data_IF_859853719877
#
_entry.id   IF_859853719877
#
_cell.length_a   1.000
_cell.length_b   1.000
_cell.length_c   1.000
_cell.angle_alpha   90.00
_cell.angle_beta   90.00
_cell.angle_gamma   90.00
#
_symmetry.space_group_name_H-M   'P 1'
#
loop_
_entity.id
_entity.type
_entity.pdbx_description
1 polymer ?
#
# COMPACT_ATOMS: atom_id res chain seq x y z
N UNK A 1 -6.96 26.37 8.46
CA UNK A 1 -6.75 25.03 9.01
C UNK A 1 -5.32 23.79 8.64
N UNK A 2 -4.28 23.60 8.85
CA UNK A 2 -2.83 22.94 7.90
C UNK A 2 -3.72 21.44 7.53
N UNK A 3 -3.45 21.19 6.06
CA UNK A 3 -4.19 20.09 5.37
C UNK A 3 -2.91 19.10 5.85
N UNK A 4 -3.83 17.95 6.68
CA UNK A 4 -3.69 16.42 6.98
C UNK A 4 -2.22 16.01 6.14
N UNK A 5 -1.44 15.15 7.04
CA UNK A 5 -0.28 14.03 6.33
C UNK A 5 -1.10 13.29 5.13
N UNK A 6 -2.34 12.60 5.36
CA UNK A 6 -3.08 11.69 4.60
C UNK A 6 -3.64 12.36 3.26
N UNK A 7 -3.69 13.76 3.44
CA UNK A 7 -4.54 14.70 2.36
C UNK A 7 -3.58 15.14 1.55
N UNK A 8 -1.99 15.57 2.14
CA UNK A 8 -0.88 15.75 1.33
C UNK A 8 -0.40 15.04 0.32
N UNK A 9 -0.37 13.13 1.07
CA UNK A 9 -0.11 12.11 0.59
C UNK A 9 -1.44 11.58 -0.94
N UNK A 10 -2.48 11.71 -0.19
CA UNK A 10 -3.82 11.90 -1.60
C UNK A 10 -3.19 12.56 -2.89
N UNK A 11 -2.70 14.04 -2.43
CA UNK A 11 -2.47 15.12 -3.64
C UNK A 11 -1.43 14.87 -4.25
N UNK A 12 0.07 13.77 -3.98
CA UNK A 12 0.65 13.14 -4.79
C UNK A 12 0.48 12.28 -4.98
N UNK A 13 -0.53 11.24 -4.61
CA UNK A 13 -1.25 10.50 -5.59
C UNK A 13 -1.91 10.70 -6.94
N UNK A 14 -2.73 11.64 -6.33
CA UNK A 14 -3.70 12.23 -7.75
C UNK A 14 -2.49 12.76 -8.98
N UNK A 15 -1.35 13.71 -8.30
CA UNK A 15 -0.11 14.45 -9.45
C UNK A 15 0.38 12.66 -10.09
N UNK A 16 0.72 12.09 -9.28
CA UNK A 16 1.26 11.11 -9.99
C UNK A 16 0.57 10.33 -10.90
N UNK A 17 -0.85 9.67 -10.26
CA UNK A 17 -1.49 9.09 -11.81
C UNK A 17 -1.93 10.44 -12.87
N UNK A 18 -2.69 11.37 -12.88
CA UNK A 18 -2.51 12.33 -13.82
C UNK A 18 -1.35 12.99 -14.53
N UNK A 19 -0.30 12.86 -14.21
CA UNK A 19 1.19 12.81 -15.08
C UNK A 19 1.40 11.45 -16.00
N UNK A 20 0.25 10.64 -15.62
CA UNK A 20 0.09 9.42 -17.06
C UNK A 20 -0.81 8.87 -17.74
N UNK A 21 -1.92 9.96 -17.29
CA UNK A 21 -2.70 9.70 -17.93
C UNK A 21 -3.75 8.30 -17.06
N UNK A 22 -3.27 8.36 -15.70
CA UNK A 22 -3.65 6.88 -15.48
C UNK A 22 -5.63 6.96 -14.93
N UNK A 23 -6.26 8.31 -14.81
CA UNK A 23 -7.13 8.63 -14.14
C UNK A 23 -8.14 7.81 -14.80
N UNK A 24 -8.39 6.89 -16.33
CA UNK A 24 -8.97 6.48 -16.68
C UNK A 24 -9.41 5.42 -16.18
N UNK A 25 -8.17 4.16 -15.67
CA UNK A 25 -7.98 2.90 -14.45
C UNK A 25 -8.15 3.70 -13.28
N UNK A 26 -8.98 4.06 -12.59
CA UNK A 26 -9.07 4.80 -11.11
C UNK A 26 -10.88 4.59 -10.93
N UNK A 27 -11.32 4.37 -11.72
CA UNK A 27 -12.78 3.78 -11.01
C UNK A 27 -12.78 3.25 -9.81
N UNK A 28 -14.06 3.31 -8.92
CA UNK A 28 -13.98 2.92 -7.17
C UNK A 28 -14.05 1.78 -7.68
N UNK A 29 -14.79 0.30 -8.60
CA UNK A 29 -14.08 -0.83 -8.34
C UNK A 29 -13.11 -1.07 -8.67
N UNK A 30 -12.21 -0.51 -9.62
CA UNK A 30 -10.78 -0.89 -9.90
C UNK A 30 -10.07 -0.01 -8.49
N UNK A 31 -10.42 0.30 -8.08
CA UNK A 31 -9.49 1.08 -6.81
C UNK A 31 -9.64 0.27 -5.75
N UNK A 32 -10.97 -0.60 -5.95
CA UNK A 32 -11.62 -1.71 -4.55
C UNK A 32 -10.72 -3.04 -4.69
N UNK A 33 -10.69 -3.48 -6.09
CA UNK A 33 -9.51 -4.45 -6.51
C UNK A 33 -8.24 -3.84 -6.49
N UNK A 34 -7.59 -3.29 -6.86
CA UNK A 34 -6.14 -3.04 -6.41
C UNK A 34 -5.47 -3.10 -5.28
N UNK A 35 -6.58 -2.48 -4.10
CA UNK A 35 -6.41 -2.81 -3.06
C UNK A 35 -6.53 -4.19 -2.14
N UNK A 36 -7.39 -4.74 -2.66
CA UNK A 36 -7.47 -6.45 -2.03
C UNK A 36 -6.44 -6.99 -3.17
N UNK A 37 -5.93 -6.94 -3.72
CA UNK A 37 -4.28 -7.04 -4.54
C UNK A 37 -3.21 -6.91 -3.77
N UNK A 38 -3.24 -5.59 -3.71
CA UNK A 38 -1.79 -5.42 -2.54
C UNK A 38 -1.97 -6.14 -0.76
N UNK A 39 -3.62 -6.35 -0.92
CA UNK A 39 -3.55 -6.89 0.60
C UNK A 39 -3.12 -8.48 0.38
N UNK A 40 -3.46 -8.73 -0.66
CA UNK A 40 -3.42 -10.34 -0.86
C UNK A 40 -1.87 -10.64 -0.53
N UNK A 41 -0.59 -9.61 -1.51
CA UNK A 41 0.85 -9.37 -1.40
C UNK A 41 0.92 -9.47 -0.03
N UNK A 42 0.43 -8.84 0.69
CA UNK A 42 0.72 -8.91 1.88
C UNK A 42 0.40 -9.96 2.63
N UNK A 43 0.17 -10.92 2.71
CA UNK A 43 -1.11 -11.99 2.86
C UNK A 43 0.27 -13.33 2.66
N UNK A 44 0.75 -13.24 1.29
CA UNK A 44 1.31 -14.07 0.91
C UNK A 44 3.21 -13.95 1.47
N UNK A 45 3.46 -12.98 2.11
CA UNK A 45 4.45 -12.66 3.33
C UNK A 45 4.40 -13.27 4.62
N UNK A 46 3.21 -12.99 5.12
CA UNK A 46 3.00 -13.88 6.24
C UNK A 46 2.40 -15.09 6.39
N UNK A 47 1.44 -15.42 5.08
CA UNK A 47 0.80 -16.69 5.42
C UNK A 47 1.44 -17.79 6.15
N UNK A 48 2.81 -17.93 5.96
CA UNK A 48 3.44 -19.52 6.26
C UNK A 48 4.47 -19.15 7.66
N UNK A 49 4.03 -17.74 8.15
CA UNK A 49 5.28 -17.64 9.09
C UNK A 49 4.67 -17.70 10.63
N UNK A 50 4.92 -18.26 11.59
CA UNK A 50 4.66 -18.29 12.98
C UNK A 50 4.38 -17.15 13.40
N UNK A 51 3.71 -16.04 14.31
CA UNK A 51 3.46 -14.74 14.67
C UNK A 51 4.48 -14.46 14.93
N UNK A 52 4.90 -15.24 16.25
CA UNK A 52 5.91 -14.79 17.04
C UNK A 52 7.35 -14.38 16.59
N UNK A 53 7.52 -15.44 15.16
CA UNK A 53 8.89 -15.24 13.99
C UNK A 53 8.88 -14.06 13.26
N UNK A 54 7.05 -13.83 12.86
CA UNK A 54 6.90 -12.78 12.19
C UNK A 54 7.07 -11.75 12.60
N UNK A 55 6.57 -11.56 13.84
CA UNK A 55 6.76 -10.28 14.87
C UNK A 55 8.48 -9.61 14.77
N UNK A 56 9.28 -10.36 14.65
CA UNK A 56 10.77 -10.45 15.30
C UNK A 56 11.25 -10.12 14.15
N UNK A 57 10.70 -10.92 12.70
CA UNK A 57 11.58 -10.56 11.60
C UNK A 57 11.15 -9.01 11.08
N UNK A 58 9.39 -8.73 11.27
CA UNK A 58 9.28 -7.72 11.02
C UNK A 58 10.21 -6.41 11.13
N UNK A 59 10.45 -6.36 12.31
CA UNK A 59 11.19 -5.07 12.82
C UNK A 59 12.89 -5.21 11.86
N UNK A 60 13.24 -5.86 11.13
CA UNK A 60 14.44 -5.98 10.33
C UNK A 60 13.98 -5.01 9.25
N UNK A 61 15.24 -4.23 8.84
CA UNK A 61 15.38 -3.14 7.80
C UNK A 61 14.84 -3.93 6.50
N UNK A 62 15.25 -4.76 6.39
CA UNK A 62 14.95 -5.44 4.88
C UNK A 62 13.59 -6.06 4.82
N UNK A 63 12.73 -6.74 6.05
CA UNK A 63 11.67 -6.83 6.11
C UNK A 63 10.46 -6.14 6.22
N UNK A 64 10.88 -4.87 6.29
CA UNK A 64 9.99 -3.56 6.57
C UNK A 64 10.14 -2.92 5.40
N UNK A 65 10.72 -3.39 5.07
CA UNK A 65 11.12 -2.36 3.62
C UNK A 65 9.98 -3.05 2.18
N UNK A 66 9.75 -4.70 2.95
CA UNK A 66 8.53 -5.61 1.21
C UNK A 66 6.78 -5.10 2.36
N UNK A 67 7.52 -4.97 3.60
CA UNK A 67 6.00 -4.77 4.16
C UNK A 67 5.06 -3.72 4.13
N UNK A 68 6.22 -2.81 3.18
CA UNK A 68 6.09 -0.95 3.40
C UNK A 68 5.76 -0.68 1.31
#
# INVERSE_FOLDING_TARGET
>A
MEETELQNLTKRLLEFRDARDWKQFHSLKDLIISLNLEAGELLELTQWKDAKVFESISNEPDAKQRLE
#
